data_IF_648261643450
#
_entry.id   IF_648261643450
#
_cell.length_a   1.000
_cell.length_b   1.000
_cell.length_c   1.000
_cell.angle_alpha   90.00
_cell.angle_beta   90.00
_cell.angle_gamma   90.00
#
_symmetry.space_group_name_H-M   'P 1'
#
loop_
_entity.id
_entity.type
_entity.pdbx_description
1 polymer ?
#
# COMPACT_ATOMS: atom_id res chain seq x y z
N UNK A 1 0.07 -2.00 18.29
CA UNK A 1 0.19 -0.95 17.97
C UNK A 1 1.22 -0.02 17.09
N UNK A 2 0.67 0.83 16.05
CA UNK A 2 1.52 0.91 14.88
C UNK A 2 1.75 2.66 15.15
N UNK A 3 2.92 2.92 14.56
CA UNK A 3 3.38 4.33 14.37
C UNK A 3 3.32 5.21 12.71
N UNK A 4 2.49 6.00 12.09
CA UNK A 4 2.50 6.46 10.84
C UNK A 4 3.78 7.78 10.92
N UNK A 5 4.37 7.49 9.88
CA UNK A 5 5.52 8.85 9.81
C UNK A 5 5.91 9.31 8.41
N UNK A 6 5.71 10.56 8.10
CA UNK A 6 6.08 11.47 6.80
C UNK A 6 7.09 11.79 6.50
N UNK A 7 8.16 11.55 5.53
CA UNK A 7 9.31 11.77 5.39
C UNK A 7 9.60 11.23 4.12
N UNK A 8 10.81 12.23 3.71
CA UNK A 8 11.36 12.41 2.14
C UNK A 8 10.15 11.78 1.24
N UNK A 9 9.13 12.80 0.79
CA UNK A 9 8.05 12.03 0.22
C UNK A 9 7.59 10.97 0.38
N UNK A 10 7.66 9.98 1.58
CA UNK A 10 7.39 8.77 1.96
C UNK A 10 6.50 8.71 2.80
N UNK A 11 5.34 8.34 3.08
CA UNK A 11 4.00 7.75 3.73
C UNK A 11 4.26 6.52 4.25
N UNK A 12 4.71 6.25 5.73
CA UNK A 12 5.07 5.10 6.02
C UNK A 12 4.10 4.77 7.46
N UNK A 13 3.61 3.59 7.61
CA UNK A 13 2.90 2.97 8.81
C UNK A 13 3.98 1.81 9.63
N UNK A 14 4.24 1.38 10.45
CA UNK A 14 5.20 1.05 11.03
C UNK A 14 4.20 -0.14 11.91
N UNK A 15 3.96 -1.03 12.36
CA UNK A 15 3.74 -2.21 12.57
C UNK A 15 4.84 -2.90 13.76
N UNK A 16 4.37 -2.24 14.66
CA UNK A 16 5.70 -2.40 15.40
C UNK A 16 5.56 -4.30 16.49
N UNK A 17 4.60 -4.58 15.99
CA UNK A 17 4.10 -6.06 16.74
C UNK A 17 4.98 -7.11 15.81
N UNK A 18 5.40 -6.89 14.84
CA UNK A 18 5.82 -7.82 13.50
C UNK A 18 7.22 -7.38 13.27
N UNK A 19 8.12 -7.75 14.07
CA UNK A 19 9.63 -7.25 13.68
C UNK A 19 9.41 -5.99 13.20
N UNK A 20 9.11 -4.65 13.14
CA UNK A 20 9.21 -3.73 13.10
C UNK A 20 8.30 -3.32 11.17
N UNK A 21 7.57 -4.47 10.80
CA UNK A 21 7.22 -4.46 9.72
C UNK A 21 6.77 -2.83 8.73
N UNK A 22 7.01 -2.52 7.89
CA UNK A 22 6.61 -0.70 7.64
C UNK A 22 5.76 -1.21 6.39
N UNK A 23 4.84 -0.72 6.24
CA UNK A 23 4.19 -0.31 4.55
C UNK A 23 4.21 1.30 4.62
N UNK A 24 4.43 1.41 2.85
CA UNK A 24 5.66 2.35 2.67
C UNK A 24 4.36 2.91 1.57
N UNK A 25 4.10 4.27 1.28
CA UNK A 25 3.57 4.60 0.15
C UNK A 25 4.57 5.64 -0.50
N UNK A 26 5.35 6.02 -1.72
CA UNK A 26 6.37 6.98 -2.01
C UNK A 26 4.94 7.77 -3.00
N UNK A 27 5.56 8.96 -2.57
CA UNK A 27 4.96 10.45 -2.86
C UNK A 27 3.26 10.50 -3.10
N UNK A 28 2.60 10.48 -1.72
CA UNK A 28 1.22 10.02 -1.90
C UNK A 28 0.46 11.37 -2.51
N UNK A 29 1.32 12.05 -2.50
CA UNK A 29 0.85 13.75 -2.98
C UNK A 29 0.80 14.61 -4.01
N UNK A 30 1.62 13.46 -4.93
CA UNK A 30 1.60 13.84 -6.45
C UNK A 30 1.16 13.01 -7.24
N UNK A 31 0.62 13.28 -8.29
CA UNK A 31 -0.10 12.36 -9.56
C UNK A 31 0.51 11.44 -10.28
N UNK A 32 -0.30 10.96 -10.81
CA UNK A 32 0.10 9.84 -11.64
C UNK A 32 0.36 8.59 -10.64
N UNK A 33 0.91 7.01 -11.17
CA UNK A 33 1.28 5.84 -10.38
C UNK A 33 2.41 6.02 -9.71
N UNK A 34 2.12 5.60 -8.40
CA UNK A 34 3.30 5.61 -7.57
C UNK A 34 3.32 4.27 -6.82
N UNK A 35 5.12 4.52 -5.51
CA UNK A 35 5.07 2.94 -5.67
C UNK A 35 4.61 2.61 -4.45
N UNK A 36 4.31 1.12 -3.72
CA UNK A 36 3.25 0.99 -2.72
C UNK A 36 4.76 -0.17 -2.10
N UNK A 37 5.04 -0.71 -0.84
CA UNK A 37 5.63 -1.77 -0.81
C UNK A 37 5.59 -2.18 1.04
N UNK A 38 6.02 -3.21 1.22
CA UNK A 38 6.33 -3.19 2.40
C UNK A 38 7.81 -3.71 2.53
N UNK A 39 8.77 -3.43 3.53
CA UNK A 39 9.84 -3.44 4.52
C UNK A 39 10.00 -4.17 5.40
N UNK A 40 10.97 -5.05 5.68
CA UNK A 40 11.00 -5.60 7.32
C UNK A 40 11.90 -4.66 7.77
N UNK A 41 12.00 -5.06 8.95
CA UNK A 41 12.77 -4.35 10.11
C UNK A 41 14.55 -4.12 9.61
N UNK A 42 14.85 -4.81 8.26
CA UNK A 42 16.32 -4.80 7.97
C UNK A 42 16.23 -3.56 6.64
N UNK A 43 15.22 -2.91 6.44
CA UNK A 43 15.04 -2.09 5.40
C UNK A 43 14.87 -2.78 3.65
N UNK A 44 14.82 -4.31 3.75
CA UNK A 44 14.28 -4.49 2.71
C UNK A 44 13.13 -4.91 2.08
N UNK A 45 12.58 -4.74 1.19
CA UNK A 45 11.73 -4.72 0.29
C UNK A 45 10.94 -6.37 0.03
N UNK A 46 10.13 -6.43 1.31
CA UNK A 46 9.16 -7.82 1.75
C UNK A 46 8.44 -8.62 0.28
N UNK A 47 7.42 -7.36 0.05
CA UNK A 47 6.37 -7.00 -0.86
C UNK A 47 6.40 -6.15 -1.62
N UNK A 48 6.44 -6.32 -2.82
CA UNK A 48 5.93 -4.89 -3.63
C UNK A 48 4.21 -4.37 -3.90
N UNK A 49 3.79 -4.08 -3.16
CA UNK A 49 2.62 -4.11 -3.31
C UNK A 49 1.76 -3.59 -4.38
N UNK A 50 2.39 -2.39 -5.44
CA UNK A 50 2.51 -1.87 -6.82
C UNK A 50 2.02 -3.18 -7.36
N UNK A 51 3.15 -3.61 -7.60
CA UNK A 51 3.20 -4.83 -8.59
C UNK A 51 2.77 -5.89 -7.82
N UNK A 52 2.23 -5.99 -6.85
CA UNK A 52 1.00 -7.09 -6.69
C UNK A 52 -0.18 -6.80 -7.02
N UNK A 53 -0.25 -5.47 -7.02
CA UNK A 53 -1.90 -4.85 -7.16
C UNK A 53 -2.06 -4.69 -8.70
N UNK A 54 -0.79 -4.52 -9.70
CA UNK A 54 -0.74 -4.18 -11.02
C UNK A 54 -1.01 -5.67 -11.51
N UNK A 55 -0.41 -6.95 -10.98
CA UNK A 55 -0.50 -7.90 -11.63
C UNK A 55 -2.21 -8.49 -11.13
N UNK A 56 -2.85 -8.27 -10.43
CA UNK A 56 -3.96 -8.72 -10.31
C UNK A 56 -5.11 -7.85 -10.49
N UNK A 57 -4.95 -6.40 -10.85
CA UNK A 57 -5.82 -5.55 -11.58
C UNK A 57 -5.81 -4.98 -12.96
N UNK A 58 -4.17 -4.79 -13.04
CA UNK A 58 -3.91 -3.91 -13.64
C UNK A 58 -4.33 -3.60 -15.02
N UNK A 59 -5.05 -4.78 -15.83
CA UNK A 59 -5.95 -4.82 -16.87
C UNK A 59 -6.99 -4.10 -17.07
N UNK A 60 -7.72 -4.06 -15.78
CA UNK A 60 -9.15 -3.87 -15.27
C UNK A 60 -8.92 -2.01 -15.03
N UNK A 61 -7.65 -1.66 -14.53
CA UNK A 61 -7.35 -0.42 -14.66
C UNK A 61 -6.66 0.27 -15.46
N UNK A 62 -6.48 0.07 -17.07
CA UNK A 62 -5.80 0.32 -18.30
C UNK A 62 -4.40 0.39 -17.48
N UNK A 63 -3.97 -1.10 -17.48
CA UNK A 63 -2.88 -1.11 -17.25
C UNK A 63 -1.66 -0.17 -16.18
N UNK A 64 -2.76 0.08 -14.88
CA UNK A 64 -1.96 0.77 -14.05
C UNK A 64 -1.95 2.40 -14.02
N UNK A 65 -2.10 2.80 -15.18
CA UNK A 65 -2.29 4.21 -15.87
C UNK A 65 -3.05 4.87 -14.95
N UNK A 66 -3.06 5.62 -13.85
CA UNK A 66 -4.19 6.15 -13.22
C UNK A 66 -4.19 5.61 -11.99
N UNK A 67 -3.66 4.61 -11.47
CA UNK A 67 -3.73 4.40 -10.41
C UNK A 67 -2.98 4.92 -9.32
N UNK A 68 -3.11 5.25 -8.02
CA UNK A 68 -2.43 6.39 -7.37
C UNK A 68 -2.63 5.86 -5.64
N UNK A 69 -1.79 5.21 -5.09
CA UNK A 69 -1.38 4.80 -3.78
C UNK A 69 -1.70 6.20 -2.69
N UNK A 70 -2.45 6.40 -2.23
CA UNK A 70 -2.56 7.63 -1.53
C UNK A 70 -2.43 7.48 0.15
N UNK A 71 -2.11 5.94 0.94
CA UNK A 71 -2.62 6.25 1.86
C UNK A 71 -1.43 4.83 2.25
N UNK A 72 -1.49 4.46 3.84
CA UNK A 72 -1.37 3.18 4.39
C UNK A 72 -1.50 3.44 5.76
N UNK A 73 -2.21 2.57 6.14
CA UNK A 73 -2.51 2.47 7.55
C UNK A 73 -2.78 0.80 8.09
N UNK A 74 -2.37 0.66 9.21
CA UNK A 74 -2.88 -0.45 10.66
C UNK A 74 -4.06 -0.31 11.17
N UNK A 75 -4.69 -1.72 10.95
CA UNK A 75 -6.19 -1.61 11.68
C UNK A 75 -6.28 -3.02 12.09
N UNK A 76 -6.82 -2.65 12.83
CA UNK A 76 -6.30 -4.43 13.55
C UNK A 76 -5.22 -5.28 13.74
N UNK A 77 -3.82 -4.70 13.52
CA UNK A 77 -3.22 -5.53 13.38
C UNK A 77 -2.71 -5.73 12.17
N UNK A 78 -3.62 -5.30 11.10
CA UNK A 78 -2.90 -5.30 9.60
C UNK A 78 -2.59 -4.20 8.78
N UNK A 79 -2.06 -4.66 7.96
CA UNK A 79 -1.46 -3.66 7.03
C UNK A 79 -2.96 -2.95 5.90
N UNK A 80 -3.20 -1.98 5.48
CA UNK A 80 -3.78 -2.16 4.22
C UNK A 80 -3.26 -0.74 3.83
N UNK A 81 -3.91 -1.14 2.47
CA UNK A 81 -3.35 0.12 1.53
C UNK A 81 -4.37 0.79 0.46
N UNK A 82 -4.47 2.67 0.64
CA UNK A 82 -5.70 2.70 -0.13
C UNK A 82 -5.33 3.58 -0.98
N UNK A 83 -6.09 3.22 -2.37
CA UNK A 83 -5.49 3.72 -3.47
C UNK A 83 -6.70 4.48 -4.31
N UNK A 84 -6.32 5.02 -4.81
CA UNK A 84 -7.25 6.56 -5.58
C UNK A 84 -7.21 5.69 -7.35
N UNK A 85 -8.50 5.30 -7.51
CA UNK A 85 -8.43 5.53 -9.60
C UNK A 85 -8.57 6.44 -10.09
N UNK A 86 -8.09 6.92 -10.92
CA UNK A 86 -8.24 7.85 -11.75
C UNK A 86 -9.81 8.16 -12.27
N UNK A 87 -10.76 8.65 -12.13
CA UNK A 87 -12.31 8.94 -13.02
C UNK A 87 -12.99 7.62 -12.43
N UNK A 88 -12.69 6.97 -11.13
CA UNK A 88 -13.70 5.78 -11.18
C UNK A 88 -13.72 5.79 -9.50
N UNK A 89 -13.18 5.33 -8.52
CA UNK A 89 -13.06 5.16 -7.45
C UNK A 89 -11.99 5.03 -6.65
N UNK A 90 -12.50 5.02 -5.07
CA UNK A 90 -11.58 5.06 -4.14
C UNK A 90 -11.24 3.13 -3.87
N UNK A 91 -10.18 2.46 -3.35
CA UNK A 91 -10.28 1.73 -3.15
C UNK A 91 -9.69 1.41 -1.74
N UNK A 92 -9.37 0.35 -0.82
CA UNK A 92 -8.26 -0.43 0.09
C UNK A 92 -8.50 -1.72 -0.19
N UNK A 93 -7.39 -2.31 0.81
CA UNK A 93 -6.84 -3.89 0.85
C UNK A 93 -5.87 -4.06 1.38
N UNK A 94 -6.11 -5.00 2.42
CA UNK A 94 -5.10 -5.73 2.88
C UNK A 94 -3.44 -6.48 2.67
N UNK A 95 -2.81 -6.26 2.93
CA UNK A 95 -2.05 -7.53 2.80
C UNK A 95 -1.61 -8.57 3.72
N UNK A 96 -1.42 -9.33 3.84
CA UNK A 96 -0.87 -10.68 5.30
C UNK A 96 0.60 -10.38 5.04
N UNK A 97 0.99 -9.90 6.19
CA UNK A 97 2.65 -9.61 6.17
C UNK A 97 3.60 -11.00 5.83
N UNK A 98 2.75 -11.84 6.11
CA UNK A 98 3.84 -13.37 5.96
C UNK A 98 3.66 -14.38 4.80
N UNK A 99 2.52 -13.87 4.21
CA UNK A 99 2.18 -14.15 2.95
C UNK A 99 2.28 -13.33 1.90
N UNK A 100 2.23 -12.56 1.83
CA UNK A 100 1.93 -11.10 0.62
C UNK A 100 0.58 -11.49 0.26
N UNK A 101 -0.11 -12.45 0.72
CA UNK A 101 -1.21 -12.46 -0.32
C UNK A 101 -2.12 -10.92 0.34
N UNK A 102 -3.06 -10.62 -0.65
CA UNK A 102 -3.45 -9.94 -0.72
C UNK A 102 -5.21 -9.74 -0.25
N UNK A 103 -5.78 -9.16 0.64
CA UNK A 103 -7.16 -9.77 0.62
C UNK A 103 -7.94 -8.59 -0.02
N UNK A 104 -9.29 -8.81 -0.22
CA UNK A 104 -10.09 -8.41 -1.22
C UNK A 104 -10.34 -6.77 -1.34
N UNK A 105 -10.37 -6.11 -2.56
CA UNK A 105 -10.38 -4.71 -2.88
C UNK A 105 -11.49 -4.34 -2.72
N UNK A 106 -11.92 -3.54 -2.01
CA UNK A 106 -13.13 -3.15 -0.70
C UNK A 106 -12.71 -1.36 -1.09
N UNK A 107 -13.80 -0.71 -1.73
CA UNK A 107 -14.28 0.09 -2.08
C UNK A 107 -14.35 0.93 -0.38
N UNK A 108 -13.81 2.26 -0.84
CA UNK A 108 -12.95 2.80 0.83
C UNK A 108 -13.78 4.70 0.45
N UNK A 109 -14.51 4.78 1.16
CA UNK A 109 -15.29 6.57 1.26
C UNK A 109 -14.85 6.64 2.33
#
# INVERSE_FOLDING_TARGET
>A
MYRRKQENGRLCAILLESDNVIGVVENPYMRGFNSAYVLNGANQIIWNVSDLFIAAYGSKYYGGVGIHFVDVRVENGTLYFFIDISNCCDFRFSINIKTGEKGPLIESR
#
